data_IF_098879350908
#
_entry.id   IF_098879350908
#
_cell.length_a   1.000
_cell.length_b   1.000
_cell.length_c   1.000
_cell.angle_alpha   90.00
_cell.angle_beta   90.00
_cell.angle_gamma   90.00
#
_symmetry.space_group_name_H-M   'P 1'
#
loop_
_entity.id
_entity.type
_entity.pdbx_description
1 polymer ?
#
# COMPACT_ATOMS: atom_id res chain seq x y z
N UNK A 1 -19.85 -2.81 -2.48
CA UNK A 1 -19.50 -2.81 -1.70
C UNK A 1 -19.57 -1.24 -0.99
N UNK A 2 -20.52 -0.35 -0.16
CA UNK A 2 -20.86 0.58 -0.43
C UNK A 2 -19.73 1.44 0.69
N UNK A 3 -18.84 2.65 0.33
CA UNK A 3 -17.74 3.69 1.25
C UNK A 3 -18.44 4.71 1.10
N UNK A 4 -18.21 5.53 2.22
CA UNK A 4 -18.64 6.43 2.55
C UNK A 4 -17.33 7.66 2.49
N UNK A 5 -17.08 8.85 1.47
CA UNK A 5 -16.03 9.79 1.21
C UNK A 5 -16.18 10.92 2.41
N UNK A 6 -15.09 10.91 3.05
CA UNK A 6 -15.02 11.62 4.23
C UNK A 6 -14.17 12.96 4.00
N UNK A 7 -14.26 14.43 4.69
CA UNK A 7 -13.07 15.19 4.48
C UNK A 7 -12.00 14.82 5.64
N UNK A 8 -12.46 14.43 6.75
CA UNK A 8 -11.43 14.07 8.05
C UNK A 8 -12.29 12.89 8.62
N UNK A 9 -10.80 12.58 8.99
CA UNK A 9 -11.44 10.92 9.92
C UNK A 9 -10.04 10.47 10.76
N UNK A 10 -10.24 9.80 11.91
CA UNK A 10 -9.20 9.05 12.25
C UNK A 10 -8.32 10.59 12.72
N UNK A 11 -8.12 11.67 13.00
CA UNK A 11 -7.31 12.74 13.13
C UNK A 11 -6.49 12.86 12.07
N UNK A 12 -6.68 12.39 10.52
CA UNK A 12 -6.52 12.83 9.55
C UNK A 12 -7.13 13.93 8.57
N UNK A 13 -6.84 14.95 7.36
CA UNK A 13 -7.74 15.46 6.68
C UNK A 13 -7.27 15.37 5.52
N UNK A 14 -8.15 15.48 4.23
CA UNK A 14 -7.99 15.46 3.06
C UNK A 14 -7.03 16.51 2.68
N UNK A 15 -5.99 16.11 2.15
CA UNK A 15 -4.73 17.13 1.77
C UNK A 15 -4.03 17.13 3.07
N UNK A 16 -3.73 16.70 4.20
CA UNK A 16 -2.41 16.47 4.76
C UNK A 16 -1.60 15.73 4.12
N UNK A 17 -0.16 16.83 4.55
CA UNK A 17 1.36 16.11 4.02
C UNK A 17 1.61 15.37 4.96
N UNK A 18 1.89 13.97 4.52
CA UNK A 18 2.02 12.75 5.72
C UNK A 18 3.68 12.81 5.44
N UNK A 19 4.33 12.45 6.16
CA UNK A 19 5.82 10.96 5.89
C UNK A 19 5.31 9.89 6.49
N UNK A 20 5.34 8.97 5.20
CA UNK A 20 5.53 7.19 5.75
C UNK A 20 6.36 6.49 5.69
N UNK A 21 6.69 5.71 6.67
CA UNK A 21 8.30 4.86 6.62
C UNK A 21 7.68 3.34 6.78
N UNK A 22 8.48 2.31 6.54
CA UNK A 22 8.02 1.15 7.14
C UNK A 22 9.99 0.47 7.08
N UNK A 23 9.98 -0.05 8.20
CA UNK A 23 11.60 -0.69 8.65
C UNK A 23 11.15 -1.96 7.50
N UNK A 24 12.79 -2.20 6.69
CA UNK A 24 12.57 -3.49 5.77
C UNK A 24 12.63 -4.85 6.66
N UNK A 25 11.11 -5.29 6.01
CA UNK A 25 11.16 -6.82 6.66
C UNK A 25 11.30 -7.57 5.47
N UNK A 26 11.72 -9.19 6.41
CA UNK A 26 12.16 -10.16 5.29
C UNK A 26 10.58 -10.78 4.37
N UNK A 27 10.82 -11.24 3.34
CA UNK A 27 10.05 -11.44 2.49
C UNK A 27 10.52 -12.38 1.16
N UNK A 28 9.88 -13.06 0.39
CA UNK A 28 10.42 -14.24 -0.69
C UNK A 28 9.71 -14.13 -1.78
N UNK A 29 9.93 -13.83 -2.88
CA UNK A 29 9.80 -14.15 -4.14
C UNK A 29 8.84 -15.00 -4.76
N UNK A 30 7.46 -14.70 -4.78
CA UNK A 30 6.35 -16.07 -4.99
C UNK A 30 6.77 -16.63 -6.28
N UNK A 31 6.36 -15.58 -7.27
CA UNK A 31 6.34 -15.54 -9.08
C UNK A 31 7.09 -14.47 -9.29
N UNK A 32 8.04 -14.64 -10.59
CA UNK A 32 7.85 -13.36 -11.86
C UNK A 32 7.54 -13.72 -13.06
N UNK A 33 7.45 -12.26 -13.72
CA UNK A 33 6.89 -12.41 -15.25
C UNK A 33 7.93 -11.59 -15.63
N UNK A 34 7.75 -11.39 -17.19
CA UNK A 34 8.31 -10.36 -17.65
C UNK A 34 8.19 -8.77 -17.07
N UNK A 35 7.10 -8.54 -16.57
CA UNK A 35 6.45 -7.18 -16.61
C UNK A 35 6.57 -6.68 -14.61
N UNK A 36 6.19 -7.92 -14.07
CA UNK A 36 5.82 -8.06 -12.51
C UNK A 36 6.72 -8.94 -11.67
N UNK A 37 7.31 -8.83 -10.16
CA UNK A 37 7.87 -9.61 -9.36
C UNK A 37 6.47 -9.47 -8.28
N UNK A 38 6.24 -11.04 -7.95
CA UNK A 38 5.36 -11.35 -7.20
C UNK A 38 5.82 -11.40 -5.75
N UNK A 39 5.64 -11.47 -4.34
CA UNK A 39 6.00 -11.87 -2.58
C UNK A 39 4.75 -11.90 -2.25
N UNK A 40 5.20 -13.25 -0.93
CA UNK A 40 3.99 -13.04 -0.30
C UNK A 40 4.05 -11.99 0.75
N UNK A 41 2.78 -11.51 0.73
CA UNK A 41 2.56 -10.26 1.92
C UNK A 41 2.82 -10.42 3.25
N UNK A 42 4.01 -9.77 3.57
CA UNK A 42 4.14 -10.79 5.28
C UNK A 42 3.21 -10.38 6.55
N UNK A 43 2.09 -9.67 5.85
CA UNK A 43 1.22 -8.70 6.94
C UNK A 43 -0.30 -9.01 6.70
N UNK A 44 -0.37 -9.72 5.98
CA UNK A 44 -1.93 -10.51 5.70
C UNK A 44 -1.83 -11.82 5.92
N UNK A 45 -3.38 -12.21 6.36
CA UNK A 45 -3.80 -13.34 6.54
C UNK A 45 -5.15 -13.56 5.39
N UNK A 46 -5.44 -14.65 4.60
CA UNK A 46 -6.20 -14.81 3.90
C UNK A 46 -7.76 -15.18 4.73
N UNK A 47 -8.53 -14.61 4.52
CA UNK A 47 -9.73 -14.53 5.11
C UNK A 47 -10.67 -15.78 4.68
N UNK A 48 -11.14 -16.71 5.59
CA UNK A 48 -11.57 -17.91 5.14
C UNK A 48 -13.34 -17.52 5.20
N UNK A 49 -14.17 -16.56 5.27
CA UNK A 49 -15.26 -16.32 5.94
C UNK A 49 -15.45 -15.10 4.35
N UNK A 50 -14.51 -15.07 3.58
CA UNK A 50 -14.46 -13.96 2.49
C UNK A 50 -15.20 -14.65 1.36
N UNK A 51 -15.74 -13.56 0.68
CA UNK A 51 -16.83 -13.73 -0.29
C UNK A 51 -15.59 -13.88 -1.45
N UNK A 52 -14.35 -13.66 -1.19
CA UNK A 52 -13.23 -12.98 -2.03
C UNK A 52 -12.32 -13.75 -1.70
N UNK A 53 -11.54 -14.14 -2.73
CA UNK A 53 -10.50 -15.60 -2.95
C UNK A 53 -9.03 -14.32 -2.93
N UNK A 54 -8.40 -14.62 -1.67
CA UNK A 54 -6.94 -13.78 -2.17
C UNK A 54 -5.60 -14.93 -1.98
N UNK A 55 -4.49 -14.71 -2.30
CA UNK A 55 -3.50 -15.35 -2.13
C UNK A 55 -2.38 -15.03 -1.05
N UNK A 56 -2.77 -13.55 -0.27
CA UNK A 56 -1.76 -13.06 0.03
C UNK A 56 -0.52 -12.58 -0.27
N UNK A 57 -0.52 -12.26 -1.96
CA UNK A 57 0.33 -11.81 -2.62
C UNK A 57 0.23 -10.57 -3.12
N UNK A 58 1.31 -9.40 -3.14
CA UNK A 58 1.27 -8.34 -3.73
C UNK A 58 2.26 -8.09 -4.89
N UNK A 59 2.09 -7.54 -5.97
CA UNK A 59 2.43 -7.64 -6.91
C UNK A 59 3.63 -6.42 -7.67
N UNK A 60 4.49 -6.24 -7.79
CA UNK A 60 5.48 -5.22 -8.08
C UNK A 60 6.03 -5.17 -9.36
N UNK A 61 6.07 -3.81 -9.80
CA UNK A 61 6.93 -3.54 -11.68
C UNK A 61 8.32 -4.25 -11.46
N UNK A 62 8.63 -5.23 -12.84
CA UNK A 62 9.86 -5.54 -12.15
C UNK A 62 11.20 -4.83 -13.20
N UNK A 63 10.90 -3.73 -13.64
CA UNK A 63 11.29 -2.65 -14.46
C UNK A 63 11.31 -1.45 -13.35
N UNK A 64 12.30 -1.07 -12.66
CA UNK A 64 12.81 0.27 -12.13
C UNK A 64 12.26 1.34 -12.41
N UNK A 65 12.02 1.83 -13.88
CA UNK A 65 11.12 2.91 -14.42
C UNK A 65 9.92 2.62 -14.46
N UNK A 66 9.35 1.30 -14.20
CA UNK A 66 8.01 1.48 -14.78
C UNK A 66 7.34 2.55 -13.94
N UNK A 67 6.23 3.21 -14.69
CA UNK A 67 5.54 4.42 -14.16
C UNK A 67 4.54 3.53 -12.83
N UNK A 68 4.22 1.62 -12.56
CA UNK A 68 3.32 1.73 -11.30
C UNK A 68 4.20 1.89 -10.33
N UNK A 69 5.81 2.35 -10.74
CA UNK A 69 6.34 2.66 -9.09
C UNK A 69 5.51 3.82 -8.72
N UNK A 70 4.85 4.57 -9.19
CA UNK A 70 3.85 5.60 -8.66
C UNK A 70 3.06 4.97 -7.80
N UNK A 71 2.53 3.74 -7.95
CA UNK A 71 1.43 3.53 -6.94
C UNK A 71 1.75 2.85 -5.96
N UNK A 72 2.70 2.77 -5.60
CA UNK A 72 3.21 1.84 -4.66
C UNK A 72 4.29 2.76 -3.74
N UNK A 73 4.36 3.14 -2.44
CA UNK A 73 5.88 3.58 -1.41
C UNK A 73 6.67 2.28 -1.55
N UNK A 74 5.99 1.29 -0.86
CA UNK A 74 7.24 0.07 -0.75
C UNK A 74 8.25 -0.42 -2.29
N UNK A 75 9.50 -0.32 -1.37
CA UNK A 75 10.44 -1.07 -2.01
C UNK A 75 11.01 -2.35 -1.91
N UNK A 76 11.62 -2.49 -2.80
CA UNK A 76 12.57 -4.58 -2.96
C UNK A 76 13.98 -3.83 -2.52
N UNK A 77 14.49 -4.26 -1.42
CA UNK A 77 16.15 -4.73 -1.79
C UNK A 77 16.18 -6.34 -2.13
N UNK A 78 16.84 -7.20 -2.31
CA UNK A 78 17.76 -6.48 -3.98
C UNK A 78 16.13 -5.49 -4.41
N UNK A 79 16.74 -5.01 -5.89
CA UNK A 79 15.70 -4.38 -6.67
C UNK A 79 14.84 -5.36 -7.65
N UNK A 80 13.77 -5.14 -7.92
CA UNK A 80 13.30 -6.02 -8.35
C UNK A 80 13.37 -6.44 -9.48
N UNK A 81 14.09 -6.02 -10.39
CA UNK A 81 14.72 -6.81 -11.74
C UNK A 81 15.71 -7.55 -11.29
N UNK A 82 16.73 -7.73 -10.55
CA UNK A 82 17.67 -8.59 -10.16
C UNK A 82 17.00 -10.04 -9.45
N UNK A 83 16.32 -9.70 -8.75
CA UNK A 83 15.46 -11.57 -8.08
C UNK A 83 14.45 -11.98 -9.03
N UNK A 84 14.16 -13.41 -8.57
CA UNK A 84 14.22 -14.60 -9.52
C UNK A 84 13.31 -15.33 -8.16
N UNK A 85 11.77 -15.72 -8.96
CA UNK A 85 11.05 -16.94 -7.61
C UNK A 85 12.05 -17.70 -7.19
N UNK A 86 11.30 -17.25 -5.97
CA UNK A 86 12.11 -18.49 -4.69
C UNK A 86 13.34 -17.14 -3.75
N UNK A 87 13.76 -15.96 -4.30
CA UNK A 87 14.87 -15.34 -4.01
C UNK A 87 14.10 -14.95 -2.42
N UNK A 88 14.77 -15.10 -1.42
CA UNK A 88 14.50 -13.60 -0.48
C UNK A 88 14.57 -12.59 -0.90
N UNK A 89 13.93 -11.71 -0.42
CA UNK A 89 14.29 -10.28 -0.43
C UNK A 89 13.62 -9.50 0.80
N UNK A 90 14.12 -8.10 1.09
CA UNK A 90 13.16 -7.22 1.78
C UNK A 90 12.45 -6.36 1.20
N UNK A 91 11.07 -6.22 1.76
CA UNK A 91 10.11 -5.12 1.72
C UNK A 91 10.46 -3.66 2.76
N UNK A 92 10.19 -3.13 1.99
CA UNK A 92 10.07 -1.60 3.30
C UNK A 92 9.77 -0.40 2.69
N UNK A 93 9.44 0.53 3.13
CA UNK A 93 9.05 2.23 2.78
C UNK A 93 10.27 3.30 3.35
N UNK A 94 11.39 3.39 2.48
CA UNK A 94 11.84 4.37 2.70
C UNK A 94 10.95 5.90 3.19
N UNK A 95 11.48 6.77 3.87
CA UNK A 95 11.04 7.93 4.35
C UNK A 95 9.83 8.38 3.07
N UNK A 96 9.09 8.72 2.61
CA UNK A 96 8.29 9.29 1.82
C UNK A 96 7.61 10.47 1.80
N UNK A 97 7.42 11.38 1.26
CA UNK A 97 6.44 12.38 1.67
C UNK A 97 5.13 11.96 0.67
N UNK A 98 4.16 11.66 1.20
CA UNK A 98 2.49 11.88 0.26
C UNK A 98 1.77 12.48 1.07
N UNK A 99 0.43 12.98 -0.22
CA UNK A 99 -0.59 13.89 0.45
C UNK A 99 -2.17 12.87 0.35
N UNK A 100 -2.89 13.26 1.00
CA UNK A 100 -4.13 12.50 1.49
C UNK A 100 -4.71 13.02 0.21
N UNK A 101 -5.54 12.38 -0.60
CA UNK A 101 -6.06 12.71 -1.70
C UNK A 101 -7.55 12.09 -1.00
N UNK A 102 -8.03 11.16 -0.79
CA UNK A 102 -9.54 10.67 -0.11
C UNK A 102 -9.53 10.03 1.21
N UNK A 103 -10.18 10.01 2.21
CA UNK A 103 -10.63 9.49 3.05
C UNK A 103 -11.49 8.81 2.85
N UNK A 104 -12.09 7.34 2.82
CA UNK A 104 -13.06 6.58 3.02
C UNK A 104 -13.47 5.84 4.35
N UNK A 105 -14.83 5.67 4.32
CA UNK A 105 -15.22 4.76 5.45
C UNK A 105 -16.20 3.79 5.00
N UNK A 106 -15.30 2.26 5.41
CA UNK A 106 -16.70 0.92 4.98
C UNK A 106 -17.60 0.68 6.60
N UNK A 107 -18.85 0.64 6.12
CA UNK A 107 -19.43 0.05 6.67
C UNK A 107 -20.72 -0.79 6.08
N UNK A 108 -20.39 -2.28 6.31
CA UNK A 108 -19.40 -3.07 6.90
C UNK A 108 -18.00 -2.53 6.65
N UNK A 109 -17.05 -3.23 7.60
CA UNK A 109 -15.72 -3.81 6.96
C UNK A 109 -15.71 -4.59 5.67
N UNK A 110 -14.63 -3.54 4.68
CA UNK A 110 -14.34 -4.40 3.23
C UNK A 110 -14.15 -5.33 3.42
N UNK A 111 -14.49 -5.99 2.28
CA UNK A 111 -13.82 -7.59 2.46
C UNK A 111 -13.31 -7.77 0.96
N UNK A 112 -12.02 -7.91 1.26
CA UNK A 112 -10.71 -8.06 0.12
C UNK A 112 -10.26 -9.15 0.00
N UNK A 113 -10.84 -9.98 0.81
CA UNK A 113 -10.23 -11.59 0.48
C UNK A 113 -9.02 -11.70 1.69
N UNK A 114 -8.54 -10.80 2.46
CA UNK A 114 -7.44 -10.77 3.81
C UNK A 114 -8.04 -10.23 4.86
N UNK A 115 -7.40 -10.55 6.33
CA UNK A 115 -7.77 -10.16 7.27
C UNK A 115 -6.74 -9.23 7.61
N UNK A 116 -6.44 -8.00 8.37
CA UNK A 116 -7.89 -7.60 8.73
C UNK A 116 -9.02 -6.50 7.63
N UNK A 117 -10.43 -6.54 7.98
CA UNK A 117 -10.76 -6.44 7.18
C UNK A 117 -10.88 -4.93 7.48
N UNK A 118 -10.71 -4.16 6.29
CA UNK A 118 -10.49 -2.49 6.60
C UNK A 118 -12.02 -1.48 6.92
N UNK A 119 -12.01 -0.79 7.58
CA UNK A 119 -13.12 0.07 7.80
C UNK A 119 -12.40 1.51 7.54
N UNK A 120 -11.58 1.54 7.46
CA UNK A 120 -10.80 2.87 7.16
C UNK A 120 -9.85 3.00 5.73
N UNK A 121 -10.16 3.40 4.57
CA UNK A 121 -8.63 3.70 4.41
C UNK A 121 -8.30 5.76 4.02
N UNK A 122 -6.76 5.89 3.46
CA UNK A 122 -7.14 6.78 2.85
C UNK A 122 -6.00 6.66 1.48
N UNK A 123 -6.74 7.60 0.78
CA UNK A 123 -5.89 7.24 -0.56
C UNK A 123 -5.14 8.46 -0.59
N UNK A 124 -3.52 8.43 -0.46
CA UNK A 124 -2.44 8.93 -1.19
C UNK A 124 -1.76 8.79 -2.40
N UNK A 125 -1.44 10.34 -2.50
CA UNK A 125 -0.47 10.61 -3.90
C UNK A 125 1.18 10.94 -3.22
N UNK A 126 1.94 10.46 -3.94
CA UNK A 126 3.28 11.24 -4.26
C UNK A 126 3.08 12.74 -4.07
N UNK A 127 4.00 13.78 -3.61
CA UNK A 127 3.52 15.22 -3.42
C UNK A 127 4.19 15.20 -4.90
N UNK A 128 5.24 14.74 -5.47
CA UNK A 128 5.91 15.43 -6.82
C UNK A 128 5.18 14.65 -7.82
N UNK A 129 4.27 13.88 -7.56
CA UNK A 129 3.41 13.78 -8.93
C UNK A 129 1.49 13.33 -8.61
N UNK A 130 1.30 14.39 -7.83
CA UNK A 130 -0.46 14.33 -7.16
C UNK A 130 -1.06 14.95 -8.33
N UNK A 131 -0.28 15.48 -9.12
CA UNK A 131 -1.50 15.45 -10.58
C UNK A 131 -1.80 14.49 -11.09
N UNK A 132 -0.92 13.39 -10.84
CA UNK A 132 -0.93 12.16 -11.87
C UNK A 132 -2.36 11.08 -11.55
N UNK A 133 -3.16 11.40 -12.17
CA UNK A 133 -4.77 10.33 -11.44
C UNK A 133 -4.37 8.75 -11.70
N UNK A 134 -3.06 7.92 -12.16
CA UNK A 134 -2.99 6.73 -11.88
C UNK A 134 -1.69 6.75 -11.11
N UNK A 135 -1.27 7.69 -10.46
CA UNK A 135 -0.36 7.29 -9.37
C UNK A 135 -1.05 7.92 -7.53
N UNK A 136 -0.36 6.71 -6.64
CA UNK A 136 -1.36 6.63 -5.63
C UNK A 136 -1.42 5.57 -4.67
N UNK A 137 -1.74 5.38 -3.86
CA UNK A 137 -1.52 3.65 -2.96
C UNK A 137 -3.00 4.07 -1.84
N UNK A 138 -2.85 3.20 -1.52
CA UNK A 138 -4.55 3.14 -0.20
C UNK A 138 -3.40 2.73 0.74
N UNK A 139 -3.78 3.45 1.98
CA UNK A 139 -3.03 3.35 3.57
C UNK A 139 -4.59 2.35 3.96
N UNK A 140 -4.25 1.52 4.70
CA UNK A 140 -5.35 0.42 5.40
C UNK A 140 -5.43 1.01 6.73
N UNK A 141 -5.80 1.82 7.30
CA UNK A 141 -5.89 2.35 8.64
C UNK A 141 -5.73 1.36 9.64
N UNK A 142 -6.27 -0.14 9.59
CA UNK A 142 -6.31 -0.84 10.59
C UNK A 142 -5.27 -2.11 10.23
N UNK A 143 -5.17 -2.13 9.40
CA UNK A 143 -3.69 -3.00 8.59
C UNK A 143 -2.79 -3.56 9.96
N UNK A 144 -2.14 -4.41 9.51
CA UNK A 144 -0.60 -4.68 10.13
C UNK A 144 0.21 -4.83 9.65
N UNK A 145 0.48 -3.80 8.21
CA UNK A 145 1.75 -3.65 7.80
C UNK A 145 2.25 -2.77 8.73
N UNK A 146 3.76 -2.72 8.69
CA UNK A 146 4.35 -1.83 9.65
C UNK A 146 4.24 -0.35 9.20
N UNK A 147 3.68 0.72 9.12
CA UNK A 147 3.45 1.84 7.78
C UNK A 147 3.61 2.74 9.41
N UNK A 148 4.61 3.58 9.69
CA UNK A 148 4.63 4.56 10.59
C UNK A 148 4.22 5.69 9.53
N UNK A 149 3.47 6.56 10.19
CA UNK A 149 3.09 7.81 9.44
C UNK A 149 2.92 8.92 10.32
N UNK A 150 3.44 9.65 10.13
CA UNK A 150 3.79 11.44 10.74
C UNK A 150 2.85 12.14 10.01
N UNK A 151 1.56 12.75 10.69
CA UNK A 151 1.92 14.12 10.18
C UNK A 151 1.74 15.39 10.18
N UNK A 152 2.67 16.05 8.82
CA UNK A 152 3.76 17.27 8.68
C UNK A 152 3.05 18.26 8.87
N UNK A 153 2.26 17.91 7.78
CA UNK A 153 1.06 19.97 7.69
C UNK A 153 -0.11 19.41 7.69
N UNK A 154 -1.38 20.16 8.36
CA UNK A 154 -2.68 20.22 7.74
C UNK A 154 -3.04 20.70 6.33
N UNK A 155 -3.69 20.81 5.72
CA UNK A 155 -4.51 21.39 4.70
C UNK A 155 -4.96 22.81 5.30
N UNK A 156 -4.40 24.11 4.65
CA UNK A 156 -4.65 25.40 4.90
C UNK A 156 -5.65 25.89 4.61
#
# INVERSE_FOLDING_TARGET
MDSVRLTEALGYTVGDLLMISAEAFDARVVRTTPQRLTIDWPWWEADPESANSWDCTIGFPRDPEAHGWRNTPWRLEPDASELQAGDPCFVGIPPTEMRVTAIERFDPPADFGVLPRPDYVLEVGPVEAIEDQEAGYVLYLNSQEPIDIEVLANPS
#
